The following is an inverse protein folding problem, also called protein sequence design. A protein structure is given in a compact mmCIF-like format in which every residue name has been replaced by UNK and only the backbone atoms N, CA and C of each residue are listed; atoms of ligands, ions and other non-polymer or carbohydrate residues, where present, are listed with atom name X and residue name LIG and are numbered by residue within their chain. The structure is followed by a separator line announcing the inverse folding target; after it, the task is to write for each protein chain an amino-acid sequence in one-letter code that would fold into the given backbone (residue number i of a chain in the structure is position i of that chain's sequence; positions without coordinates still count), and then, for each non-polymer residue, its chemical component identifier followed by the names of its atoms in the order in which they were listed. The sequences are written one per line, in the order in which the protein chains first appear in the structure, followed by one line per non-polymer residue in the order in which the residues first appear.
data_IF_490764839712
#
_entry.id   IF_490764839712
#
_cell.length_a   1.000
_cell.length_b   1.000
_cell.length_c   1.000
_cell.angle_alpha   90.00
_cell.angle_beta   90.00
_cell.angle_gamma   90.00
#
_symmetry.space_group_name_H-M   'P 1'
#
loop_
_entity.id
_entity.type
_entity.pdbx_description
1 polymer ?
#
# COMPACT_ATOMS: atom_id res chain seq x y z
N UNK A 1 -3.91 -17.01 11.98
CA UNK A 1 -4.73 -16.35 11.19
C UNK A 1 -3.92 -15.47 10.62
N UNK A 2 -3.18 -14.50 10.63
CA UNK A 2 -2.43 -13.44 9.70
C UNK A 2 -1.47 -14.17 8.44
N UNK A 3 -0.72 -15.12 8.70
CA UNK A 3 -0.21 -15.86 7.53
C UNK A 3 -1.26 -16.63 6.71
N UNK A 4 -2.23 -17.55 6.88
CA UNK A 4 -3.39 -17.43 6.38
C UNK A 4 -4.08 -16.68 5.32
N UNK A 5 -4.30 -15.64 6.15
CA UNK A 5 -5.31 -14.23 5.28
C UNK A 5 -4.38 -14.03 4.09
N UNK A 6 -2.95 -13.84 4.42
CA UNK A 6 -1.81 -13.47 3.44
C UNK A 6 -2.25 -14.41 2.31
N UNK A 7 -2.02 -15.89 2.36
CA UNK A 7 -2.08 -17.03 1.65
C UNK A 7 -3.12 -16.90 0.85
N UNK A 8 -4.59 -16.58 1.44
CA UNK A 8 -5.50 -16.17 0.71
C UNK A 8 -5.62 -15.48 -0.49
N UNK A 9 -4.90 -13.91 0.59
CA UNK A 9 -5.09 -13.08 -0.74
C UNK A 9 -4.26 -13.36 -2.20
N UNK A 10 -3.32 -13.80 -1.58
CA UNK A 10 -2.44 -13.85 -2.89
C UNK A 10 -3.29 -15.27 -3.86
N UNK A 11 -3.57 -16.04 -3.12
CA UNK A 11 -4.26 -16.91 -3.80
C UNK A 11 -5.82 -16.52 -4.97
N UNK A 12 -6.37 -15.32 -4.22
CA UNK A 12 -7.88 -15.13 -4.76
C UNK A 12 -8.08 -15.18 -5.85
N UNK A 13 -7.24 -14.51 -6.84
CA UNK A 13 -7.54 -14.29 -8.15
C UNK A 13 -7.05 -15.07 -8.96
N UNK A 14 -6.41 -16.30 -8.21
CA UNK A 14 -6.08 -17.76 -9.60
C UNK A 14 -7.10 -18.68 -8.67
N UNK A 15 -8.21 -18.43 -7.38
CA UNK A 15 -9.05 -19.35 -6.99
C UNK A 15 -10.39 -19.36 -8.15
N UNK A 16 -10.76 -17.79 -8.40
CA UNK A 16 -11.97 -16.93 -8.21
C UNK A 16 -11.64 -17.12 -10.23
N UNK A 17 -10.54 -16.72 -11.23
CA UNK A 17 -10.63 -16.17 -12.40
C UNK A 17 -11.00 -17.95 -13.28
N UNK A 18 -11.92 -18.19 -14.22
CA UNK A 18 -12.08 -19.31 -15.12
C UNK A 18 -10.90 -19.73 -15.68
N UNK A 19 -10.26 -19.27 -16.23
CA UNK A 19 -9.33 -19.25 -17.24
C UNK A 19 -7.99 -19.53 -16.95
N UNK A 20 -7.37 -19.87 -15.22
CA UNK A 20 -6.65 -19.84 -15.15
C UNK A 20 -5.63 -20.97 -15.03
N UNK A 21 -4.49 -20.92 -16.27
CA UNK A 21 -3.67 -21.95 -16.33
C UNK A 21 -3.01 -23.09 -15.22
N UNK A 22 -3.31 -24.37 -15.40
CA UNK A 22 -2.21 -25.14 -14.38
C UNK A 22 -1.07 -24.40 -14.12
N UNK A 23 -0.20 -24.19 -15.03
CA UNK A 23 1.25 -23.85 -14.62
C UNK A 23 0.64 -22.55 -13.53
N UNK A 24 0.31 -22.12 -14.18
CA UNK A 24 0.17 -20.40 -13.36
C UNK A 24 -0.84 -20.91 -12.03
N UNK A 25 -1.86 -21.96 -11.93
CA UNK A 25 -2.39 -21.93 -10.54
C UNK A 25 -1.15 -22.52 -9.64
N UNK A 26 -0.18 -23.44 -10.11
CA UNK A 26 0.97 -23.94 -9.10
C UNK A 26 1.95 -22.81 -8.82
N UNK A 27 2.38 -22.11 -9.66
CA UNK A 27 3.06 -20.71 -9.21
C UNK A 27 2.28 -20.13 -7.79
N UNK A 28 1.11 -19.70 -8.34
CA UNK A 28 0.29 -19.24 -7.30
C UNK A 28 0.44 -19.70 -5.64
N UNK A 29 0.33 -21.17 -5.86
CA UNK A 29 -0.03 -21.65 -4.87
C UNK A 29 1.98 -21.81 -4.15
N UNK A 30 2.73 -21.71 -4.87
CA UNK A 30 4.04 -21.57 -4.05
C UNK A 30 4.19 -20.44 -3.47
N UNK A 31 3.80 -19.11 -4.29
CA UNK A 31 4.18 -17.65 -3.64
C UNK A 31 3.19 -17.53 -2.56
N UNK A 32 1.81 -18.22 -2.54
CA UNK A 32 1.39 -17.96 -1.53
C UNK A 32 1.47 -18.75 -0.29
N UNK A 33 2.09 -19.66 -0.04
CA UNK A 33 2.98 -20.50 0.99
C UNK A 33 4.20 -19.92 1.29
N UNK A 34 4.81 -19.31 0.53
CA UNK A 34 6.23 -18.47 0.68
C UNK A 34 5.73 -17.11 1.43
N UNK A 35 4.56 -16.15 0.82
CA UNK A 35 4.04 -15.20 1.66
C UNK A 35 3.96 -15.34 3.00
N UNK A 36 2.83 -16.54 3.39
CA UNK A 36 2.05 -17.02 4.32
C UNK A 36 3.43 -17.54 5.17
N UNK A 37 4.24 -18.03 4.92
CA UNK A 37 5.14 -18.67 5.63
C UNK A 37 6.30 -17.58 6.12
N UNK A 38 6.46 -16.58 5.49
CA UNK A 38 7.38 -15.09 5.55
C UNK A 38 6.27 -13.99 6.52
N UNK A 39 5.15 -14.21 6.30
CA UNK A 39 4.31 -13.74 7.30
C UNK A 39 4.27 -14.06 8.24
N UNK A 40 4.17 -15.58 8.68
CA UNK A 40 4.29 -16.40 9.79
C UNK A 40 5.52 -16.23 10.96
N UNK A 41 6.61 -16.37 10.20
CA UNK A 41 7.92 -16.13 10.40
C UNK A 41 7.90 -14.41 11.20
N UNK A 42 7.61 -13.52 10.33
CA UNK A 42 7.79 -12.01 10.71
C UNK A 42 6.39 -11.80 12.12
N UNK A 43 5.46 -12.35 11.77
CA UNK A 43 4.55 -12.38 13.63
C UNK A 43 5.24 -13.62 14.75
N UNK A 44 5.23 -14.46 14.31
CA UNK A 44 6.19 -14.99 15.46
C UNK A 44 7.08 -14.47 16.03
N UNK A 45 8.49 -14.51 15.32
CA UNK A 45 9.48 -14.02 15.75
C UNK A 45 9.49 -13.22 17.04
N UNK A 46 10.56 -12.97 17.90
CA UNK A 46 10.50 -11.42 18.80
C UNK A 46 11.23 -10.47 18.07
N UNK A 47 11.63 -10.36 17.04
CA UNK A 47 12.62 -9.84 16.86
C UNK A 47 11.97 -10.00 15.21
N UNK A 48 12.10 -8.37 14.85
CA UNK A 48 11.14 -8.21 13.35
C UNK A 48 12.23 -7.73 12.63
N UNK A 49 12.09 -8.14 11.45
CA UNK A 49 13.20 -8.14 10.36
C UNK A 49 12.65 -7.09 9.32
N UNK A 50 11.52 -7.23 8.51
CA UNK A 50 10.95 -6.78 7.93
C UNK A 50 9.81 -5.95 7.92
N UNK A 51 8.71 -6.21 8.88
CA UNK A 51 6.99 -5.68 8.96
C UNK A 51 7.68 -4.94 10.24
N UNK A 52 7.65 -3.34 9.39
CA UNK A 52 7.27 -2.38 10.14
C UNK A 52 6.01 -2.03 10.62
N UNK A 53 5.72 -1.52 12.14
CA UNK A 53 4.58 -1.25 12.43
C UNK A 53 4.04 -2.41 13.23
N UNK A 54 4.59 -3.50 13.24
CA UNK A 54 3.88 -4.68 13.86
C UNK A 54 3.12 -4.81 14.77
N UNK A 55 3.71 -4.39 15.80
CA UNK A 55 2.93 -3.80 17.07
C UNK A 55 2.16 -2.48 17.21
N UNK A 56 1.52 -1.43 16.53
CA UNK A 56 1.23 -0.53 16.26
C UNK A 56 -0.18 -0.26 15.41
N UNK A 57 -1.01 -1.00 15.80
CA UNK A 57 -2.01 -1.12 15.37
C UNK A 57 -2.84 0.62 14.86
N UNK A 58 -3.36 1.14 13.98
CA UNK A 58 -3.98 -0.20 13.22
C UNK A 58 -3.41 0.05 11.82
N UNK A 59 -2.13 0.52 11.92
CA UNK A 59 -1.50 0.65 10.70
C UNK A 59 -1.15 -0.64 9.57
N UNK A 60 -0.51 -1.51 9.95
CA UNK A 60 -1.02 -2.69 9.16
C UNK A 60 -2.08 -3.79 9.14
N UNK A 61 -3.28 -3.38 10.03
CA UNK A 61 -4.63 -3.92 9.61
C UNK A 61 -5.15 -3.08 8.26
N UNK A 62 -5.18 -1.95 8.33
CA UNK A 62 -5.51 -0.65 7.23
C UNK A 62 -4.99 -1.29 5.73
N UNK A 63 -3.52 -1.67 5.80
CA UNK A 63 -2.60 -1.51 4.66
C UNK A 63 -3.69 -3.41 4.07
N UNK A 64 -3.46 -4.30 5.17
CA UNK A 64 -3.91 -5.54 5.30
C UNK A 64 -5.33 -5.65 3.96
N UNK A 65 -6.74 -4.88 4.76
CA UNK A 65 -7.67 -4.77 4.38
C UNK A 65 -7.86 -3.54 2.79
N UNK A 66 -6.95 -2.96 2.59
CA UNK A 66 -7.00 -2.08 1.55
C UNK A 66 -6.18 -2.67 0.44
N UNK A 67 -5.42 -3.45 0.65
CA UNK A 67 -5.14 -5.12 -0.21
C UNK A 67 -5.43 -5.82 -0.79
N UNK A 68 -6.32 -6.30 0.46
CA UNK A 68 -7.13 -7.43 0.10
C UNK A 68 -8.76 -6.93 -0.24
N UNK A 69 -9.32 -5.55 -0.39
CA UNK A 69 -10.48 -5.21 -0.74
C UNK A 69 -9.96 -5.05 -1.99
N UNK A 70 -8.77 -4.30 -2.83
CA UNK A 70 -8.58 -4.23 -3.70
C UNK A 70 -8.37 -5.36 -4.88
N UNK A 71 -7.50 -6.63 -4.31
CA UNK A 71 -7.38 -7.75 -5.46
C UNK A 71 -9.02 -7.98 -5.74
N UNK A 72 -9.40 -8.24 -4.12
CA UNK A 72 -10.57 -9.49 -4.40
C UNK A 72 -11.52 -8.75 -5.37
N UNK A 73 -11.61 -7.58 -5.28
CA UNK A 73 -13.03 -5.82 -6.18
C UNK A 73 -12.48 -6.52 -7.77
N UNK A 74 -11.43 -6.61 -7.55
CA UNK A 74 -10.33 -5.97 -9.16
C UNK A 74 -10.92 -7.70 -9.99
N UNK A 75 -10.86 -9.20 -8.99
CA UNK A 75 -11.08 -10.29 -9.19
C UNK A 75 -12.46 -10.17 -9.77
N UNK A 76 -13.31 -9.68 -8.90
CA UNK A 76 -14.84 -9.87 -9.09
C UNK A 76 -15.07 -9.41 -10.40
N UNK A 77 -14.60 -8.37 -10.53
CA UNK A 77 -14.61 -7.37 -11.77
C UNK A 77 -14.52 -8.08 -12.78
N UNK A 78 -13.24 -8.23 -13.13
CA UNK A 78 -12.34 -9.59 -14.49
C UNK A 78 -13.02 -10.62 -14.31
N UNK A 79 -13.40 -11.06 -13.68
CA UNK A 79 -14.08 -12.18 -13.92
C UNK A 79 -15.63 -11.85 -14.37
N UNK A 80 -15.97 -11.12 -13.79
CA UNK A 80 -17.40 -10.86 -14.64
C UNK A 80 -17.83 -10.67 -16.29
N UNK A 81 -16.21 -10.35 -16.79
CA UNK A 81 -16.57 -10.48 -18.26
C UNK A 81 -16.51 -12.16 -18.72
N UNK A 82 -16.44 -13.01 -18.28
CA UNK A 82 -16.93 -14.29 -18.62
C UNK A 82 -18.32 -14.72 -17.81
N UNK A 83 -18.51 -14.31 -16.62
CA UNK A 83 -19.57 -14.99 -15.64
C UNK A 83 -19.93 -13.72 -14.99
N UNK A 84 -21.19 -12.76 -16.17
CA UNK A 84 -21.61 -11.78 -15.48
C UNK A 84 -22.99 -11.94 -14.51
N UNK A 85 -22.62 -11.29 -13.11
CA UNK A 85 -23.59 -11.46 -11.95
C UNK A 85 -23.57 -10.09 -12.14
N UNK A 86 -25.15 -9.59 -11.26
CA UNK A 86 -25.38 -8.56 -10.65
C UNK A 86 -24.69 -7.78 -10.06
N UNK A 87 -23.69 -8.35 -8.95
CA UNK A 87 -22.49 -7.75 -8.64
C UNK A 87 -21.30 -7.47 -9.22
N UNK A 88 -20.90 -8.28 -10.06
CA UNK A 88 -19.87 -7.91 -10.90
C UNK A 88 -20.00 -6.95 -12.00
N UNK A 89 -21.32 -6.65 -12.66
CA UNK A 89 -22.13 -5.62 -13.53
C UNK A 89 -21.78 -4.35 -12.50
N UNK A 90 -22.34 -4.45 -10.94
CA UNK A 90 -22.24 -3.04 -10.22
C UNK A 90 -21.12 -2.63 -9.81
N UNK A 91 -20.62 -3.22 -9.99
CA UNK A 91 -18.88 -2.88 -9.59
C UNK A 91 -18.06 -2.78 -11.20
N UNK A 92 -18.13 -3.07 -11.99
CA UNK A 92 -17.77 -3.08 -12.87
C UNK A 92 -18.00 -1.16 -13.11
N UNK A 93 -19.41 -0.69 -12.91
CA UNK A 93 -20.19 0.43 -13.04
C UNK A 93 -19.23 1.63 -12.31
N UNK A 94 -19.22 1.38 -10.93
CA UNK A 94 -18.77 1.86 -10.06
C UNK A 94 -17.38 2.29 -10.74
N UNK A 95 -16.38 1.19 -10.90
CA UNK A 95 -15.21 1.26 -11.00
C UNK A 95 -14.60 1.86 -12.84
N UNK A 96 -15.94 2.21 -13.39
CA UNK A 96 -15.78 2.69 -14.40
C UNK A 96 -16.46 4.41 -14.18
N UNK A 97 -17.54 3.98 -13.21
CA UNK A 97 -17.42 5.83 -12.99
C UNK A 97 -16.57 6.55 -12.38
N UNK A 98 -15.46 5.68 -11.50
CA UNK A 98 -14.05 6.59 -10.73
C UNK A 98 -13.42 6.56 -11.38
N UNK A 99 -13.22 5.64 -12.32
CA UNK A 99 -12.02 5.95 -13.38
C UNK A 99 -12.36 6.93 -13.96
N UNK A 100 -13.60 7.46 -14.70
CA UNK A 100 -13.46 8.29 -15.44
C UNK A 100 -13.27 9.70 -14.88
N UNK A 101 -14.29 9.47 -13.33
CA UNK A 101 -13.98 10.98 -12.87
C UNK A 101 -12.69 11.40 -12.36
N UNK A 102 -11.39 10.11 -12.07
CA UNK A 102 -10.09 10.51 -11.86
C UNK A 102 -9.58 10.86 -12.93
N UNK A 103 -9.86 10.25 -14.28
CA UNK A 103 -9.19 10.32 -15.87
C UNK A 103 -9.13 12.02 -16.16
N UNK A 104 -9.24 12.80 -15.77
CA UNK A 104 -8.25 13.76 -16.00
C UNK A 104 -7.23 14.39 -16.59
N UNK A 105 -6.94 15.60 -17.35
CA UNK A 105 -5.44 16.00 -17.76
C UNK A 105 -4.58 15.51 -16.64
N UNK A 106 -3.67 15.23 -16.92
CA UNK A 106 -2.49 14.82 -15.44
C UNK A 106 -2.27 14.27 -14.32
N UNK A 107 -3.90 13.63 -14.10
CA UNK A 107 -3.66 12.76 -13.37
C UNK A 107 -3.33 11.40 -13.53
N UNK A 108 -2.93 10.87 -12.38
CA UNK A 108 -2.35 9.52 -12.50
C UNK A 108 -2.99 7.97 -12.85
N UNK A 109 -4.61 7.91 -13.06
CA UNK A 109 -5.05 7.23 -13.63
C UNK A 109 -5.02 7.57 -15.46
N UNK A 110 -4.92 8.33 -15.60
CA UNK A 110 -4.93 9.24 -17.16
C UNK A 110 -3.03 8.47 -17.61
N UNK A 111 -2.32 8.93 -16.59
CA UNK A 111 -1.24 8.26 -16.95
C UNK A 111 -0.97 6.78 -17.14
N UNK A 112 -1.75 6.13 -16.24
CA UNK A 112 -2.21 4.74 -16.62
C UNK A 112 -2.56 4.26 -17.74
N UNK A 113 -3.23 5.25 -18.39
CA UNK A 113 -4.29 4.83 -19.64
C UNK A 113 -3.39 4.70 -20.69
N UNK A 114 -2.33 6.11 -20.55
CA UNK A 114 -1.31 6.73 -21.82
C UNK A 114 -0.13 5.39 -21.96
N UNK A 115 0.03 4.87 -20.99
CA UNK A 115 0.88 4.17 -20.72
C UNK A 115 0.14 3.20 -22.03
N UNK A 116 -0.92 2.50 -22.24
CA UNK A 116 -1.34 2.07 -23.73
C UNK A 116 -0.46 2.09 -24.48
N UNK A 117 -0.45 0.84 -25.54
CA UNK A 117 -0.44 1.03 -26.65
C UNK A 117 -1.48 1.97 -27.58
N UNK A 118 -1.25 2.44 -29.39
CA UNK A 118 -1.72 3.61 -29.10
C UNK A 118 -3.04 3.19 -30.10
N UNK A 119 -2.68 1.15 -30.02
CA UNK A 119 -3.67 0.17 -31.18
C UNK A 119 -4.32 -0.34 -30.69
N UNK A 120 -3.73 -0.43 -28.79
CA UNK A 120 -5.18 -1.28 -27.69
C UNK A 120 -6.40 -1.37 -27.79
N UNK A 121 -7.21 -2.89 -27.73
CA UNK A 121 -8.23 -2.73 -28.00
C UNK A 121 -9.22 -1.59 -26.91
N UNK A 122 -10.37 -1.16 -27.70
CA UNK A 122 -11.22 0.18 -26.61
C UNK A 122 -11.94 -0.65 -25.22
N UNK A 123 -12.03 -2.16 -25.25
CA UNK A 123 -12.20 -2.96 -24.27
C UNK A 123 -11.33 -2.94 -23.36
N UNK A 124 -10.02 -3.23 -23.84
CA UNK A 124 -8.96 -3.72 -22.73
C UNK A 124 -9.09 -2.09 -22.26
N UNK A 125 -8.47 -0.97 -22.62
CA UNK A 125 -8.44 0.35 -22.35
C UNK A 125 -9.49 1.15 -20.90
N UNK A 126 -10.61 0.29 -21.22
CA UNK A 126 -11.81 0.67 -20.68
C UNK A 126 -11.60 -0.33 -19.48
N UNK A 127 -10.92 -1.41 -19.32
CA UNK A 127 -10.76 -2.14 -18.39
C UNK A 127 -9.58 -1.79 -17.34
N UNK A 128 -8.41 -1.64 -17.90
CA UNK A 128 -7.35 -0.86 -17.55
C UNK A 128 -7.70 0.48 -16.76
N UNK A 129 -8.41 1.65 -17.26
CA UNK A 129 -9.12 2.83 -16.81
C UNK A 129 -9.68 2.26 -15.37
N UNK A 130 -10.74 1.37 -15.52
CA UNK A 130 -11.80 1.00 -14.75
C UNK A 130 -10.98 0.37 -13.65
N UNK A 131 -9.43 -0.37 -13.70
CA UNK A 131 -9.18 -0.88 -12.79
C UNK A 131 -8.59 0.01 -11.61
N UNK A 132 -7.70 0.95 -12.91
CA UNK A 132 -6.61 2.06 -12.02
C UNK A 132 -7.75 2.91 -11.38
N UNK A 133 -8.64 3.58 -11.83
CA UNK A 133 -9.60 4.02 -10.79
C UNK A 133 -10.28 3.56 -9.74
N UNK A 134 -10.41 2.37 -9.41
CA UNK A 134 -11.17 1.52 -8.35
C UNK A 134 -9.67 1.47 -7.63
N UNK A 135 -8.87 1.11 -7.66
CA UNK A 135 -7.44 0.43 -6.95
C UNK A 135 -7.01 1.96 -6.38
N UNK A 136 -6.52 2.82 -7.62
CA UNK A 136 -6.37 4.18 -6.67
C UNK A 136 -7.34 4.90 -5.91
N UNK A 137 -8.43 4.99 -5.83
CA UNK A 137 -9.45 5.27 -5.11
C UNK A 137 -9.43 4.73 -3.87
N UNK A 138 -9.34 3.04 -3.84
CA UNK A 138 -9.06 2.38 -2.60
C UNK A 138 -7.84 2.66 -1.79
N UNK A 139 -7.01 3.38 -2.52
CA UNK A 139 -5.52 3.54 -1.89
C UNK A 139 -5.58 4.81 -1.19
N UNK A 140 -6.22 5.94 -1.79
CA UNK A 140 -6.64 6.91 -0.92
C UNK A 140 -7.58 7.07 0.24
N UNK A 141 -8.33 5.98 -0.07
CA UNK A 141 -9.15 5.95 1.19
C UNK A 141 -8.46 5.18 2.22
N UNK A 142 -7.84 4.29 2.12
CA UNK A 142 -6.70 3.84 2.89
C UNK A 142 -5.69 4.76 3.95
N UNK A 143 -5.18 6.12 3.02
CA UNK A 143 -4.32 6.76 3.23
C UNK A 143 -5.37 7.66 4.08
N UNK A 144 -6.31 8.12 3.83
CA UNK A 144 -7.51 8.83 4.37
C UNK A 144 -7.78 8.21 6.25
N UNK A 145 -8.36 6.94 6.11
CA UNK A 145 -8.30 6.40 7.14
C UNK A 145 -7.14 6.53 8.28
N UNK A 146 -5.99 6.13 7.86
CA UNK A 146 -4.98 6.61 8.12
C UNK A 146 -4.56 7.51 9.08
N UNK A 147 -4.50 8.80 8.42
CA UNK A 147 -4.24 9.98 8.74
C UNK A 147 -5.73 10.58 9.37
N UNK A 148 -6.95 10.19 9.68
CA UNK A 148 -7.75 10.37 10.78
C UNK A 148 -7.33 9.50 11.86
N UNK A 149 -6.93 8.23 11.79
CA UNK A 149 -6.38 7.48 12.96
C UNK A 149 -4.67 8.31 13.52
N UNK A 150 -4.41 8.63 12.63
CA UNK A 150 -3.22 9.77 13.86
C UNK A 150 -3.82 10.82 13.77
N UNK A 151 -4.42 11.91 13.09
CA UNK A 151 -4.63 12.97 13.83
C UNK A 151 -6.45 12.68 14.82
N UNK A 152 -7.26 12.14 14.80
CA UNK A 152 -8.41 12.20 15.68
C UNK A 152 -8.04 11.15 16.48
N UNK A 153 -7.77 10.35 16.18
CA UNK A 153 -8.07 8.89 17.16
C UNK A 153 -6.76 8.77 18.07
N UNK A 154 -5.38 10.09 17.90
CA UNK A 154 -4.38 9.61 18.85
C UNK A 154 -3.63 8.67 18.75
N UNK A 155 -3.37 7.71 17.40
CA UNK A 155 -2.52 6.93 17.29
C UNK A 155 -1.06 7.44 17.85
N UNK A 156 0.15 7.04 17.77
CA UNK A 156 0.17 5.51 18.69
C UNK A 156 -0.13 5.35 20.15
N UNK A 157 -0.63 6.26 20.60
CA UNK A 157 -0.66 6.08 22.12
C UNK A 157 -1.71 5.84 22.87
N UNK A 158 -2.76 5.35 21.95
CA UNK A 158 -4.21 4.53 22.71
C UNK A 158 -3.88 3.10 23.03
N UNK A 159 -2.51 2.42 22.46
CA UNK A 159 -2.32 1.13 22.41
C UNK A 159 -0.87 0.80 23.18
N UNK A 160 -1.37 1.64 24.16
CA UNK A 160 0.24 0.96 25.30
C UNK A 160 1.84 2.05 24.90
N UNK A 161 2.83 1.78 25.60
CA UNK A 161 4.08 2.09 25.08
C UNK A 161 4.58 1.89 23.58
N UNK A 162 4.55 2.72 23.12
CA UNK A 162 5.26 2.61 21.65
C UNK A 162 6.78 2.67 22.03
N UNK A 163 6.94 1.02 21.27
CA UNK A 163 8.66 1.08 20.69
C UNK A 163 8.95 1.39 19.57
N UNK A 164 9.95 2.23 19.53
CA UNK A 164 10.60 2.65 17.77
C UNK A 164 11.14 1.59 17.39
N UNK A 165 12.10 1.05 18.14
CA UNK A 165 13.16 -0.03 17.36
C UNK A 165 12.18 -1.01 16.73
N UNK A 166 11.47 -1.47 18.02
CA UNK A 166 10.74 -3.17 17.71
C UNK A 166 9.29 -2.45 16.15
N UNK A 167 9.17 -1.06 16.19
CA UNK A 167 8.22 -1.00 14.74
C UNK A 167 8.77 -0.37 13.68
N UNK A 168 10.39 0.01 13.83
CA UNK A 168 11.21 0.22 12.72
C UNK A 168 11.85 -0.95 12.49
N UNK A 169 12.48 -1.83 12.26
CA UNK A 169 13.57 -2.84 12.91
C UNK A 169 14.38 -2.49 11.42
N UNK A 170 13.84 -1.81 10.39
CA UNK A 170 15.35 -1.33 9.24
C UNK A 170 15.75 0.35 9.61
N UNK A 171 15.13 0.81 10.33
CA UNK A 171 15.58 2.06 11.19
C UNK A 171 16.95 2.14 11.90
N UNK A 172 18.47 2.19 11.55
CA UNK A 172 19.64 2.15 12.37
C UNK A 172 19.56 3.22 13.33
N UNK A 173 19.59 3.18 14.14
CA UNK A 173 19.82 3.87 15.69
C UNK A 173 21.26 4.19 15.72
N UNK A 174 22.00 3.71 15.53
CA UNK A 174 23.30 4.22 15.52
C UNK A 174 24.57 4.23 14.58
N UNK A 175 23.95 4.59 13.56
CA UNK A 175 24.50 5.24 12.49
C UNK A 175 24.90 6.67 12.42
N UNK A 176 25.29 7.36 14.08
CA UNK A 176 25.53 8.51 13.84
C UNK A 176 24.49 9.72 13.55
N UNK A 177 24.53 10.76 14.31
CA UNK A 177 23.74 11.88 14.59
C UNK A 177 22.01 11.61 15.40
N UNK A 178 21.63 12.63 15.22
CA UNK A 178 20.49 12.88 15.55
C UNK A 178 19.23 12.03 15.43
N UNK A 179 18.58 10.88 16.18
CA UNK A 179 17.80 10.04 15.58
C UNK A 179 16.47 10.44 14.90
N UNK A 180 15.97 12.15 15.59
CA UNK A 180 15.00 12.96 15.34
C UNK A 180 15.03 13.69 14.42
N UNK A 181 16.06 13.94 13.48
CA UNK A 181 16.48 14.75 12.62
C UNK A 181 16.24 13.48 11.40
N UNK A 182 17.20 12.59 11.80
CA UNK A 182 16.60 11.17 10.54
C UNK A 182 15.39 10.72 10.43
N UNK A 183 14.77 10.68 11.02
CA UNK A 183 13.20 10.09 11.30
C UNK A 183 12.59 11.49 10.66
N UNK A 184 12.57 12.75 10.64
CA UNK A 184 11.98 13.54 9.80
C UNK A 184 12.58 13.91 8.17
N UNK A 185 14.08 13.33 8.13
CA UNK A 185 13.94 13.18 6.93
C UNK A 185 13.84 12.08 5.76
N UNK A 186 13.77 10.75 6.85
CA UNK A 186 13.22 9.82 5.95
C UNK A 186 11.35 9.84 6.19
N UNK A 187 11.00 10.45 7.24
CA UNK A 187 9.27 10.78 6.34
C UNK A 187 9.31 11.90 5.19
N UNK A 188 10.25 12.77 5.41
CA UNK A 188 9.89 13.94 4.04
C UNK A 188 9.86 13.06 2.84
N UNK A 189 11.35 12.06 2.68
CA UNK A 189 11.19 11.18 1.78
C UNK A 189 9.98 10.06 1.45
N UNK A 190 9.82 9.34 2.34
CA UNK A 190 8.40 8.60 1.90
C UNK A 190 7.82 9.15 1.85
N UNK A 191 7.03 10.95 2.19
CA UNK A 191 5.95 11.84 1.81
C UNK A 191 5.53 12.30 0.20
N UNK A 192 7.21 13.00 -0.14
CA UNK A 192 7.81 12.95 -1.47
C UNK A 192 7.43 12.04 -2.36
N UNK A 193 8.39 10.57 -2.21
CA UNK A 193 8.20 9.57 -3.44
C UNK A 193 6.39 9.01 -2.90
N UNK A 194 6.26 8.60 -2.67
CA UNK A 194 4.82 8.81 -2.49
C UNK A 194 3.81 9.37 -2.99
N UNK A 195 3.75 10.82 -3.15
CA UNK A 195 3.50 11.59 -3.21
C UNK A 195 3.26 11.18 -5.58
N UNK A 196 5.22 11.42 -5.68
CA UNK A 196 5.20 10.94 -7.05
C UNK A 196 5.10 9.75 -7.61
N UNK A 197 5.52 8.93 -6.57
CA UNK A 197 5.49 7.24 -7.64
C UNK A 197 4.08 7.29 -8.18
N UNK A 198 2.88 7.44 -8.19
CA UNK A 198 1.78 7.15 -9.04
C UNK A 198 2.26 7.60 -10.14
N UNK A 199 2.43 8.59 -10.62
CA UNK A 199 2.87 9.32 -11.94
C UNK A 199 4.08 8.81 -12.12
N UNK A 200 5.34 8.81 -11.72
CA UNK A 200 6.54 8.40 -11.92
C UNK A 200 6.32 6.86 -12.68
N UNK A 201 5.66 5.64 -12.03
CA UNK A 201 5.74 4.51 -12.05
C UNK A 201 4.79 4.45 -13.47
N UNK A 202 3.58 4.74 -14.10
CA UNK A 202 3.60 4.92 -15.29
C UNK A 202 4.09 5.70 -16.38
N UNK A 203 4.72 6.68 -16.31
CA UNK A 203 5.95 7.43 -17.20
C UNK A 203 7.25 6.56 -17.14
N UNK A 204 7.72 6.02 -16.43
CA UNK A 204 8.81 5.06 -16.59
C UNK A 204 8.41 3.46 -17.65
N UNK A 205 7.10 3.36 -16.78
CA UNK A 205 6.83 1.93 -18.04
C UNK A 205 6.34 2.59 -19.64
N UNK A 206 5.80 3.53 -19.65
CA UNK A 206 5.81 4.31 -21.26
C UNK A 206 7.04 4.68 -21.92
N UNK A 207 8.06 5.01 -20.34
CA UNK A 207 9.54 5.28 -21.56
C UNK A 207 10.40 4.40 -22.26
N UNK A 208 9.91 2.98 -21.23
CA UNK A 208 11.17 1.31 -21.35
C UNK A 208 9.56 0.73 -22.42
N UNK A 209 9.10 1.33 -23.05
CA UNK A 209 7.86 0.59 -23.86
C UNK A 209 8.20 -0.22 -24.98
N UNK A 210 9.37 0.82 -25.52
CA UNK A 210 10.19 0.20 -26.83
C UNK A 210 11.05 -0.75 -26.38
N UNK A 211 11.18 -1.43 -25.34
CA UNK A 211 12.24 -2.67 -24.75
C UNK A 211 11.25 -3.66 -24.41
N UNK A 212 9.82 -2.83 -23.54
CA UNK A 212 9.32 -4.20 -23.20
C UNK A 212 7.86 -3.86 -23.65
N UNK A 213 7.44 -5.51 -24.03
CA UNK A 213 6.53 -5.83 -24.76
C UNK A 213 5.24 -5.60 -24.23
N UNK A 214 4.00 -5.08 -24.62
CA UNK A 214 2.84 -4.38 -23.87
C UNK A 214 1.40 -5.76 -23.91
N UNK A 215 2.41 -6.63 -24.27
CA UNK A 215 1.40 -7.87 -24.38
C UNK A 215 0.60 -8.68 -22.75
N UNK A 216 1.52 -8.28 -21.34
CA UNK A 216 1.50 -8.82 -20.34
C UNK A 216 -0.02 -8.34 -19.75
N UNK A 217 -0.27 -6.94 -19.93
CA UNK A 217 -1.38 -6.61 -19.29
C UNK A 217 -2.99 -6.88 -19.95
N UNK A 218 -2.72 -8.05 -20.81
CA UNK A 218 -4.06 -8.15 -21.07
C UNK A 218 -4.61 -9.58 -20.28
N UNK A 219 -3.57 -9.70 -19.96
CA UNK A 219 -3.69 -11.23 -18.68
C UNK A 219 -4.49 -10.40 -17.59
N UNK A 220 -5.87 -11.14 -16.82
CA UNK A 220 -6.57 -10.55 -15.98
C UNK A 220 -5.69 -10.68 -14.49
N UNK A 221 -4.61 -11.70 -14.68
CA UNK A 221 -3.93 -11.41 -13.51
C UNK A 221 -2.99 -10.56 -12.84
N UNK A 222 -2.21 -10.62 -14.17
CA UNK A 222 -0.83 -9.16 -14.25
C UNK A 222 -1.53 -8.08 -14.49
N UNK A 223 -3.24 -7.87 -14.90
CA UNK A 223 -3.61 -6.63 -14.70
C UNK A 223 -4.29 -6.34 -13.33
N UNK A 224 -4.91 -7.40 -12.39
CA UNK A 224 -4.64 -6.98 -10.89
C UNK A 224 -3.71 -6.98 -10.10
N UNK A 225 -2.88 -7.62 -10.34
CA UNK A 225 -1.50 -7.26 -9.75
C UNK A 225 -1.14 -6.05 -10.02
N UNK A 226 -0.65 -5.92 -11.06
CA UNK A 226 0.41 -4.46 -11.37
C UNK A 226 -0.69 -3.30 -11.09
N UNK A 227 -2.11 -3.09 -11.16
CA UNK A 227 -2.81 -2.13 -10.67
C UNK A 227 -2.96 -2.10 -8.87
N UNK A 228 -2.88 -3.30 -8.37
CA UNK A 228 -2.96 -3.06 -7.02
C UNK A 228 -1.46 -2.84 -6.48
N UNK A 229 -0.33 -2.81 -6.95
CA UNK A 229 0.88 -2.60 -6.65
C UNK A 229 0.81 -1.04 -7.05
N UNK A 230 0.59 -0.97 -8.41
CA UNK A 230 0.91 1.14 -8.07
C UNK A 230 -0.19 1.81 -7.93
N UNK A 231 -0.77 1.22 -7.46
CA UNK A 231 -1.99 2.04 -6.24
C UNK A 231 -1.34 1.84 -4.83
N UNK A 232 -1.01 1.00 -4.21
CA UNK A 232 -1.41 0.29 -3.05
C UNK A 232 0.65 0.85 -2.65
N UNK A 233 1.86 0.77 -3.63
CA UNK A 233 2.98 1.11 -3.34
C UNK A 233 3.08 2.41 -2.70
N UNK A 234 3.01 3.49 -3.55
CA UNK A 234 2.81 4.92 -3.59
C UNK A 234 2.06 5.27 -2.20
N UNK A 235 0.82 4.51 -1.41
CA UNK A 235 0.15 4.30 -0.34
C UNK A 235 0.79 3.70 0.40
N UNK A 236 1.21 3.22 0.83
CA UNK A 236 2.32 2.89 1.56
C UNK A 236 2.95 3.70 2.19
N UNK A 237 3.83 4.44 1.06
CA UNK A 237 5.03 5.08 1.45
C UNK A 237 4.57 6.15 2.63
N UNK A 238 3.30 6.85 1.76
CA UNK A 238 2.81 8.06 2.04
C UNK A 238 2.14 7.62 3.74
N UNK A 239 1.48 6.53 3.84
CA UNK A 239 1.10 6.14 5.59
C UNK A 239 2.72 6.05 6.12
N UNK A 240 3.87 5.45 5.50
CA UNK A 240 5.02 5.27 6.59
C UNK A 240 5.65 6.60 6.79
N UNK A 241 5.51 7.83 5.60
CA UNK A 241 5.76 9.03 6.17
C UNK A 241 4.78 9.44 7.06
N UNK A 242 3.52 9.97 7.12
CA UNK A 242 3.04 10.25 8.35
C UNK A 242 3.40 9.64 9.27
N UNK A 243 3.32 8.21 9.47
CA UNK A 243 3.78 7.46 10.68
C UNK A 243 4.78 7.83 11.88
N UNK A 244 6.16 7.97 10.38
CA UNK A 244 7.28 8.36 10.55
C UNK A 244 7.36 10.04 11.28
N UNK A 245 7.03 10.88 10.92
CA UNK A 245 6.96 12.36 11.07
C UNK A 245 6.23 12.40 12.50
N UNK A 246 4.97 11.66 12.66
CA UNK A 246 3.74 11.25 14.18
C UNK A 246 5.01 11.16 15.51
N UNK A 247 5.69 9.81 15.04
CA UNK A 247 6.44 9.26 15.69
C UNK A 247 7.81 10.52 16.33
N UNK A 248 8.27 10.93 15.19
CA UNK A 248 9.23 12.22 15.57
C UNK A 248 8.81 12.73 16.43
N UNK A 249 7.34 13.91 15.92
CA UNK A 249 6.68 14.52 16.80
C UNK A 249 6.53 14.56 18.50
N UNK A 250 6.71 12.99 18.97
CA UNK A 250 6.27 12.29 19.75
C UNK A 250 7.24 12.61 20.59
N UNK A 251 8.72 11.99 20.58
CA UNK A 251 9.81 11.92 20.64
C UNK A 251 10.11 13.67 21.25
N UNK A 252 10.32 14.29 20.27
CA UNK A 252 10.52 15.90 20.60
C UNK A 252 9.63 16.65 21.54
N UNK A 253 8.37 15.96 21.57
CA UNK A 253 7.80 16.53 23.01
C UNK A 253 7.89 15.91 23.98
N UNK A 254 8.64 14.57 24.23
CA UNK A 254 9.01 13.75 25.17
C UNK A 254 10.35 14.30 25.58
N UNK A 255 10.99 14.82 24.49
CA UNK A 255 12.19 15.18 25.04
C UNK A 255 12.20 16.83 25.93
N UNK A 256 11.27 17.78 25.09
CA UNK A 256 10.90 19.05 25.81
C UNK A 256 10.41 18.80 26.90
N UNK A 257 9.07 17.82 27.24
CA UNK A 257 8.66 17.52 28.81
C UNK A 257 10.48 17.34 30.04
N UNK A 258 10.90 16.28 29.26
CA UNK A 258 12.20 16.02 30.48
C UNK A 258 12.93 17.16 30.14
N UNK A 259 13.66 17.92 29.82
CA UNK A 259 13.83 19.07 29.81
C UNK A 259 13.55 20.42 30.60
N UNK A 260 12.13 20.49 30.41
CA UNK A 260 11.67 21.27 31.19
C UNK A 260 11.36 20.89 33.10
N UNK A 261 11.37 18.94 33.50
CA UNK A 261 11.49 18.69 34.59
C UNK A 261 12.53 19.00 34.98
N UNK A 262 13.69 18.51 34.32
CA UNK A 262 15.24 18.32 34.85
C UNK A 262 15.46 20.29 35.17
N UNK A 263 14.87 21.57 34.27
CA UNK A 263 15.19 22.77 35.08
C UNK A 263 14.34 22.69 36.07
N UNK A 264 13.14 22.26 36.28
CA UNK A 264 12.00 22.86 37.50
C UNK A 264 12.97 21.74 38.75
N UNK A 265 13.39 20.94 38.54
CA UNK A 265 13.94 20.17 39.68
C UNK A 265 15.23 20.87 40.20
N UNK A 266 15.77 21.38 39.25
CA UNK A 266 17.29 21.96 39.27
C UNK A 266 17.00 23.66 40.05
N UNK A 267 15.93 24.28 39.72
CA UNK A 267 15.08 25.53 40.82
C UNK A 267 14.66 25.00 41.97
N UNK A 268 14.11 24.04 42.12
CA UNK A 268 13.52 23.12 43.65
C UNK A 268 14.99 22.95 44.68
N UNK A 269 16.24 22.71 43.72
CA UNK A 269 17.60 22.13 44.69
C UNK A 269 18.44 23.25 45.01
N UNK A 270 18.15 24.61 44.58
CA UNK A 270 19.26 25.41 44.78
C UNK A 270 18.44 26.81 45.48
#
# INVERSE_FOLDING_TARGET
MRAILVALLVATPSLLLPDTGTDTAQLVVVLAILASFMTFIEYYGQYPSIVEFRFAPPFNRIKFIGLASTVFLLTVILRGAHDPTGWSLFLTQLGDGLGRAIDFPYSPVRLVVLMMPPDADEALVTSVRTAAGLSYTISIVMIFVFITAVRLFGWPLRNGAFNVWVNLPLFDPTGGGDVLYRLKRDAGLNIVLGSLLPFLIPAAIKAASDLIDPISIANPQTLIWTMTAWAFLPASMLMRGVAMSRIAEMIEDKRKRAYARAEAEALHSA
#
